data_IF_961841361746
#
_entry.id   IF_961841361746
#
_cell.length_a   1.000
_cell.length_b   1.000
_cell.length_c   1.000
_cell.angle_alpha   90.00
_cell.angle_beta   90.00
_cell.angle_gamma   90.00
#
_symmetry.space_group_name_H-M   'P 1'
#
loop_
_entity.id
_entity.type
_entity.pdbx_description
1 polymer ?
#
# COMPACT_ATOMS: atom_id res chain seq x y z
N UNK A 1 -60.09 -63.77 -17.22
CA UNK A 1 -59.85 -62.81 -15.98
C UNK A 1 -58.86 -61.61 -16.19
N UNK A 2 -59.97 -60.59 -16.34
CA UNK A 2 -58.87 -59.35 -16.21
C UNK A 2 -58.63 -58.87 -14.86
N UNK A 3 -57.53 -59.10 -14.38
CA UNK A 3 -56.96 -58.07 -13.45
C UNK A 3 -57.25 -56.79 -12.67
N UNK A 4 -57.88 -56.62 -12.01
CA UNK A 4 -57.94 -54.86 -11.50
C UNK A 4 -56.93 -54.27 -10.78
N UNK A 5 -56.23 -53.90 -11.93
CA UNK A 5 -54.98 -53.43 -11.68
C UNK A 5 -55.01 -51.52 -11.60
N UNK A 6 -55.91 -50.82 -11.28
CA UNK A 6 -56.78 -49.75 -11.04
C UNK A 6 -56.51 -49.38 -9.88
N UNK A 7 -56.70 -49.93 -8.81
CA UNK A 7 -56.77 -49.92 -7.37
C UNK A 7 -55.51 -49.48 -6.69
N UNK A 8 -54.70 -50.21 -6.95
CA UNK A 8 -53.01 -50.09 -6.48
C UNK A 8 -52.51 -48.81 -7.08
N UNK A 9 -52.46 -47.53 -8.17
CA UNK A 9 -52.26 -46.85 -8.72
C UNK A 9 -52.80 -45.68 -7.90
N UNK A 10 -54.43 -45.69 -7.72
CA UNK A 10 -55.08 -44.68 -6.62
C UNK A 10 -54.31 -44.66 -5.48
N UNK A 11 -53.69 -46.29 -4.70
CA UNK A 11 -53.57 -46.07 -3.20
C UNK A 11 -52.05 -45.25 -3.34
N UNK A 12 -50.86 -45.70 -4.53
CA UNK A 12 -49.81 -45.15 -4.21
C UNK A 12 -49.97 -43.57 -4.34
N UNK A 13 -50.63 -42.80 -5.53
CA UNK A 13 -51.08 -41.55 -5.79
C UNK A 13 -51.25 -40.67 -4.85
N UNK A 14 -52.18 -40.80 -3.93
CA UNK A 14 -52.58 -40.60 -2.48
C UNK A 14 -51.54 -40.74 -1.21
N UNK A 15 -50.94 -41.70 -1.44
CA UNK A 15 -49.73 -41.37 -0.51
C UNK A 15 -48.39 -40.54 -0.62
N UNK A 16 -48.36 -39.96 -2.21
CA UNK A 16 -47.76 -38.73 -2.55
C UNK A 16 -48.38 -37.67 -2.42
N UNK A 17 -49.08 -38.02 -2.71
CA UNK A 17 -50.01 -35.80 -2.19
C UNK A 17 -49.54 -35.64 -0.94
N UNK A 18 -50.26 -36.77 0.11
CA UNK A 18 -49.88 -36.32 1.63
C UNK A 18 -48.45 -36.42 1.79
N UNK A 19 -47.67 -36.85 1.23
CA UNK A 19 -45.86 -36.87 1.52
C UNK A 19 -45.64 -35.37 1.16
N UNK A 20 -45.89 -34.75 -0.41
CA UNK A 20 -45.89 -33.38 -0.48
C UNK A 20 -46.37 -32.51 0.35
N UNK A 21 -47.25 -32.79 0.65
CA UNK A 21 -48.71 -31.33 1.53
C UNK A 21 -47.17 -31.59 2.96
N UNK A 22 -47.41 -32.67 3.74
CA UNK A 22 -46.25 -32.93 4.79
C UNK A 22 -44.85 -31.88 4.33
N UNK A 23 -44.05 -32.03 3.40
CA UNK A 23 -42.85 -31.58 3.14
C UNK A 23 -43.04 -30.08 2.77
N UNK A 24 -44.07 -29.71 2.25
CA UNK A 24 -44.53 -28.00 2.22
C UNK A 24 -44.84 -27.52 3.54
N UNK A 25 -45.54 -28.16 4.11
CA UNK A 25 -45.64 -27.50 5.67
C UNK A 25 -44.42 -27.39 6.55
N UNK A 26 -43.28 -28.15 6.41
CA UNK A 26 -42.27 -28.65 7.15
C UNK A 26 -41.06 -27.65 6.19
N UNK A 27 -41.15 -26.89 5.46
CA UNK A 27 -40.29 -26.67 4.61
C UNK A 27 -40.78 -25.19 5.00
N UNK A 28 -41.87 -24.67 4.94
CA UNK A 28 -42.82 -23.34 4.86
C UNK A 28 -42.45 -23.07 6.38
N UNK A 29 -42.46 -23.83 7.75
CA UNK A 29 -42.37 -23.52 9.18
C UNK A 29 -41.09 -23.58 9.45
N UNK A 30 -40.17 -24.33 8.66
CA UNK A 30 -38.90 -24.26 8.78
C UNK A 30 -38.24 -22.52 8.31
N UNK A 31 -38.60 -22.34 7.31
CA UNK A 31 -38.33 -21.27 6.61
C UNK A 31 -38.57 -20.08 7.51
N UNK A 32 -39.60 -19.95 7.87
CA UNK A 32 -40.28 -19.07 8.46
C UNK A 32 -39.36 -18.69 10.17
N UNK A 33 -39.51 -19.59 10.71
CA UNK A 33 -38.28 -19.71 11.58
C UNK A 33 -36.55 -19.73 12.01
N UNK A 34 -36.51 -19.54 10.50
CA UNK A 34 -34.87 -19.06 10.28
C UNK A 34 -34.52 -17.95 9.31
N UNK A 35 -35.57 -17.70 8.24
CA UNK A 35 -35.12 -16.34 7.49
C UNK A 35 -34.50 -15.37 7.48
N UNK A 36 -35.12 -14.64 9.15
CA UNK A 36 -34.19 -14.24 10.28
C UNK A 36 -32.60 -14.18 10.22
N UNK A 37 -32.23 -15.70 10.43
CA UNK A 37 -30.91 -15.74 10.96
C UNK A 37 -30.24 -15.64 9.27
N UNK A 38 -30.75 -16.34 8.16
CA UNK A 38 -30.36 -16.31 7.26
C UNK A 38 -30.06 -15.47 6.41
N UNK A 39 -30.90 -13.74 6.70
CA UNK A 39 -30.93 -12.80 6.43
C UNK A 39 -29.65 -11.44 7.15
N UNK A 40 -29.29 -12.08 8.60
CA UNK A 40 -28.35 -11.70 9.21
C UNK A 40 -27.09 -12.35 8.89
N UNK A 41 -27.01 -13.76 8.31
CA UNK A 41 -25.67 -14.38 7.81
C UNK A 41 -25.52 -13.87 6.45
N UNK A 42 -26.90 -13.33 5.47
CA UNK A 42 -26.28 -13.16 4.30
C UNK A 42 -25.22 -11.67 4.43
N UNK A 43 -26.41 -10.58 5.04
CA UNK A 43 -25.49 -9.32 5.29
C UNK A 43 -24.91 -9.20 5.85
N UNK A 44 -24.48 -10.07 7.15
CA UNK A 44 -22.65 -10.01 7.37
C UNK A 44 -21.67 -10.45 6.47
N UNK A 45 -22.05 -11.56 5.66
CA UNK A 45 -21.33 -11.81 4.21
C UNK A 45 -21.13 -10.93 3.64
N UNK A 46 -21.73 -9.99 3.02
CA UNK A 46 -21.93 -9.16 2.37
C UNK A 46 -21.10 -8.18 2.93
N UNK A 47 -20.88 -7.72 4.02
CA UNK A 47 -20.06 -6.50 4.61
C UNK A 47 -18.55 -7.22 4.71
N UNK A 48 -18.26 -8.32 4.76
CA UNK A 48 -17.35 -9.05 4.81
C UNK A 48 -16.78 -8.85 3.55
N UNK A 49 -17.21 -8.96 2.53
CA UNK A 49 -16.75 -9.22 0.90
C UNK A 49 -16.99 -7.86 0.69
N UNK A 50 -17.56 -7.06 0.95
CA UNK A 50 -17.33 -5.41 0.92
C UNK A 50 -15.46 -4.87 1.45
N UNK A 51 -15.67 -5.20 2.94
CA UNK A 51 -14.24 -5.40 3.62
C UNK A 51 -13.28 -5.97 3.04
N UNK A 52 -13.25 -7.23 2.38
CA UNK A 52 -12.00 -7.49 1.80
C UNK A 52 -11.64 -7.19 0.46
N UNK A 53 -12.84 -6.26 0.11
CA UNK A 53 -12.63 -5.48 -1.11
C UNK A 53 -11.97 -4.24 -1.49
N UNK A 54 -11.67 -4.06 -0.26
CA UNK A 54 -11.10 -2.72 0.07
C UNK A 54 -9.41 -3.42 0.70
N UNK A 55 -9.73 -4.26 1.54
CA UNK A 55 -8.02 -4.03 2.08
C UNK A 55 -7.44 -4.93 0.85
N UNK A 56 -7.82 -6.10 0.05
CA UNK A 56 -7.50 -6.76 -1.07
C UNK A 56 -6.52 -5.70 -2.02
N UNK A 57 -7.55 -4.52 -2.00
CA UNK A 57 -6.89 -3.20 -3.11
C UNK A 57 -5.83 -2.98 -3.17
N UNK A 58 -4.81 -2.85 -3.92
CA UNK A 58 -3.20 -3.48 -4.54
C UNK A 58 -3.01 -2.07 -3.46
N UNK A 59 -3.61 -0.66 -3.42
CA UNK A 59 -3.13 0.59 -3.38
C UNK A 59 -2.84 0.53 -1.83
N UNK A 60 -3.80 -0.30 -0.96
CA UNK A 60 -4.16 -0.57 0.67
C UNK A 60 -2.75 -1.32 0.89
N UNK A 61 -2.54 -2.31 0.86
CA UNK A 61 -1.64 -3.37 1.11
C UNK A 61 -0.26 -2.15 0.62
N UNK A 62 0.12 -2.07 -0.14
CA UNK A 62 1.05 -0.95 -0.46
C UNK A 62 0.85 0.22 0.24
N UNK A 63 0.38 0.56 0.69
CA UNK A 63 0.14 1.97 1.89
C UNK A 63 0.95 1.36 3.23
N UNK A 64 -0.12 0.20 3.70
CA UNK A 64 0.20 -0.76 4.76
C UNK A 64 2.09 -0.80 4.83
N UNK A 65 2.64 -1.37 3.83
CA UNK A 65 3.92 -1.42 3.54
C UNK A 65 4.78 -0.76 3.48
N UNK A 66 4.25 0.15 3.27
CA UNK A 66 4.74 1.54 3.10
C UNK A 66 5.14 2.04 4.66
N UNK A 67 4.15 2.13 5.00
CA UNK A 67 4.42 3.13 6.58
C UNK A 67 5.13 2.22 7.13
N UNK A 68 5.28 0.30 7.38
CA UNK A 68 6.02 -0.45 8.02
C UNK A 68 6.98 -0.03 7.97
N UNK A 69 8.04 0.34 6.37
CA UNK A 69 9.22 0.15 5.81
C UNK A 69 9.51 1.71 6.64
N UNK A 70 8.85 2.83 6.21
CA UNK A 70 9.16 4.15 6.33
C UNK A 70 9.80 4.35 7.85
N UNK A 71 11.15 4.88 7.77
CA UNK A 71 11.18 5.81 9.22
C UNK A 71 10.21 7.44 9.22
N UNK A 72 10.38 7.71 10.55
CA UNK A 72 10.41 9.03 11.02
C UNK A 72 11.46 9.96 11.17
N UNK A 73 11.53 11.29 10.62
CA UNK A 73 12.36 12.32 11.12
C UNK A 73 11.85 12.88 12.57
N UNK A 74 13.26 12.10 13.47
CA UNK A 74 12.91 12.73 15.20
C UNK A 74 14.31 13.45 15.22
N UNK A 75 14.07 14.73 15.63
CA UNK A 75 15.07 15.87 16.06
C UNK A 75 16.50 15.89 14.91
N UNK A 76 15.93 15.96 13.71
CA UNK A 76 16.92 16.30 12.69
C UNK A 76 17.42 15.01 12.01
N UNK A 77 16.74 13.97 13.00
CA UNK A 77 17.67 12.97 12.91
C UNK A 77 16.93 11.47 12.09
N UNK A 78 17.53 11.09 11.16
CA UNK A 78 16.84 9.32 10.77
C UNK A 78 18.17 8.23 10.89
N UNK A 79 17.21 7.32 11.44
CA UNK A 79 17.87 6.30 11.74
C UNK A 79 17.47 5.28 10.69
N UNK A 80 18.58 4.97 9.72
CA UNK A 80 18.56 4.13 8.47
C UNK A 80 18.44 2.45 8.88
N UNK A 81 18.98 1.60 10.22
CA UNK A 81 19.43 0.90 10.61
C UNK A 81 19.99 1.14 11.71
N UNK A 82 20.33 0.19 12.71
CA UNK A 82 20.78 0.36 14.06
C UNK A 82 22.31 1.13 14.33
N UNK A 83 22.52 0.96 13.04
CA UNK A 83 24.50 1.80 13.32
C UNK A 83 24.61 2.82 11.77
N UNK A 84 23.30 3.09 11.42
CA UNK A 84 23.30 4.17 10.27
C UNK A 84 22.43 5.50 10.77
N UNK A 85 22.70 6.50 10.95
CA UNK A 85 22.60 7.88 11.03
C UNK A 85 22.36 9.19 10.00
N UNK A 86 21.45 9.94 9.22
CA UNK A 86 21.31 10.60 8.50
C UNK A 86 20.55 12.34 9.67
N UNK A 87 21.62 12.82 9.90
CA UNK A 87 21.71 14.20 10.66
C UNK A 87 21.17 15.42 10.15
N UNK A 88 20.16 16.03 9.69
CA UNK A 88 20.01 17.15 8.94
C UNK A 88 20.62 18.61 10.07
N UNK A 89 21.13 19.73 9.30
CA UNK A 89 21.09 20.81 10.22
C UNK A 89 19.51 21.21 10.31
N UNK A 90 19.07 22.08 11.19
CA UNK A 90 17.83 22.86 10.80
C UNK A 90 17.16 23.37 10.06
N UNK A 91 18.22 24.04 9.67
CA UNK A 91 18.10 24.87 8.27
C UNK A 91 17.46 24.04 6.82
N UNK A 92 18.53 22.73 6.45
CA UNK A 92 18.14 21.59 5.83
C UNK A 92 17.03 20.83 5.80
N UNK A 93 16.34 20.41 7.17
CA UNK A 93 15.32 20.07 7.37
C UNK A 93 13.96 21.01 7.20
N UNK A 94 13.98 22.30 6.95
CA UNK A 94 12.80 23.02 6.48
C UNK A 94 13.06 23.43 5.19
N UNK A 95 14.16 23.27 4.61
CA UNK A 95 13.89 23.68 2.97
C UNK A 95 13.31 22.12 2.72
N UNK A 96 13.52 20.77 3.21
CA UNK A 96 13.60 19.29 2.60
C UNK A 96 12.42 19.49 2.82
N UNK A 97 11.53 20.10 3.93
CA UNK A 97 10.18 20.24 4.40
C UNK A 97 9.24 20.96 3.59
N UNK A 98 9.86 22.10 3.02
CA UNK A 98 9.14 23.43 2.18
C UNK A 98 9.04 22.91 0.91
N UNK A 99 10.30 22.09 0.21
CA UNK A 99 10.24 21.48 -0.87
C UNK A 99 9.26 20.73 -1.08
N UNK A 100 9.12 19.79 -0.46
CA UNK A 100 8.01 19.13 -0.50
C UNK A 100 6.64 19.07 -0.25
N UNK A 101 6.14 20.49 0.47
CA UNK A 101 5.05 20.94 0.39
C UNK A 101 4.76 21.88 -0.30
N UNK A 102 6.04 22.55 -1.44
CA UNK A 102 5.81 23.32 -2.85
C UNK A 102 5.51 22.39 -3.77
N UNK A 103 5.33 21.04 -3.73
CA UNK A 103 5.22 20.42 -4.58
C UNK A 103 4.09 19.35 -4.38
N UNK A 104 3.66 19.16 -3.42
CA UNK A 104 2.91 18.07 -2.83
C UNK A 104 2.06 17.33 -4.25
N UNK A 105 1.58 18.00 -5.05
CA UNK A 105 1.13 16.75 -6.24
C UNK A 105 2.36 16.34 -7.28
N UNK A 106 3.62 16.84 -6.82
CA UNK A 106 4.37 16.01 -8.11
C UNK A 106 5.30 15.49 -7.61
N UNK A 107 6.26 14.50 -8.29
CA UNK A 107 7.22 14.43 -7.77
C UNK A 107 8.76 15.39 -7.71
N UNK A 108 9.53 15.57 -6.59
CA UNK A 108 10.53 16.13 -6.97
C UNK A 108 11.86 15.53 -6.40
N UNK A 109 12.87 15.84 -7.33
CA UNK A 109 14.60 15.45 -6.95
C UNK A 109 15.04 16.66 -6.28
N UNK A 110 15.79 16.36 -5.48
CA UNK A 110 16.75 16.58 -4.62
C UNK A 110 17.86 16.23 -3.88
N UNK A 111 19.20 16.71 -4.69
CA UNK A 111 20.60 15.99 -3.65
C UNK A 111 20.87 16.53 -2.57
N UNK A 112 21.20 15.67 -1.63
CA UNK A 112 21.58 15.80 -0.52
C UNK A 112 23.39 16.05 -0.28
N UNK A 113 24.23 17.26 0.58
CA UNK A 113 25.27 17.39 -0.02
C UNK A 113 25.95 17.25 1.60
N UNK A 114 26.76 16.72 1.86
CA UNK A 114 27.28 16.97 3.31
C UNK A 114 28.77 16.28 3.53
N UNK A 115 28.89 15.64 4.95
CA UNK A 115 30.05 14.91 5.13
C UNK A 115 29.84 13.66 6.16
N UNK A 116 30.51 12.38 5.52
CA UNK A 116 30.64 11.26 6.66
C UNK A 116 31.28 11.01 7.69
N UNK A 117 30.88 11.52 8.97
CA UNK A 117 31.93 11.49 10.23
C UNK A 117 31.16 9.82 11.33
N UNK A 118 32.07 9.04 11.20
CA UNK A 118 32.23 7.84 11.84
C UNK A 118 30.74 7.04 11.44
N UNK A 119 30.79 6.97 10.09
CA UNK A 119 29.45 6.83 9.75
C UNK A 119 28.16 6.69 9.82
N UNK A 120 28.17 8.01 10.31
CA UNK A 120 26.89 9.16 9.99
C UNK A 120 26.90 10.22 9.08
N UNK A 121 26.46 10.20 8.15
CA UNK A 121 25.59 11.16 7.15
C UNK A 121 24.88 12.40 7.54
N UNK A 122 26.14 13.30 7.92
CA UNK A 122 25.62 14.75 7.91
C UNK A 122 25.82 15.89 7.16
N UNK A 123 24.30 16.04 6.94
CA UNK A 123 24.03 16.71 5.59
C UNK A 123 23.63 18.32 6.03
N UNK A 124 24.30 18.85 5.43
CA UNK A 124 24.22 20.89 5.62
C UNK A 124 24.27 21.56 4.48
N UNK A 125 23.54 20.70 3.28
CA UNK A 125 23.57 21.38 2.11
C UNK A 125 22.65 20.78 1.04
N UNK A 126 21.65 21.20 0.35
CA UNK A 126 20.60 20.60 -0.67
C UNK A 126 20.83 21.33 -2.01
N UNK A 127 20.82 20.31 -2.92
CA UNK A 127 21.10 20.86 -4.42
C UNK A 127 20.03 20.71 -5.14
N UNK A 128 19.06 21.91 -5.65
CA UNK A 128 18.42 21.40 -6.55
C UNK A 128 18.16 21.16 -7.85
N UNK A 129 18.46 20.02 -8.74
CA UNK A 129 18.34 19.33 -9.83
C UNK A 129 17.91 20.59 -10.91
N UNK A 130 18.23 21.13 -12.14
CA UNK A 130 16.98 21.50 -12.97
C UNK A 130 16.27 20.38 -13.65
N UNK A 131 14.79 20.48 -13.43
CA UNK A 131 14.03 19.87 -13.46
C UNK A 131 13.25 19.85 -14.82
N UNK A 132 13.71 18.88 -15.82
CA UNK A 132 13.43 18.79 -17.49
C UNK A 132 12.28 18.43 -17.40
N UNK A 133 11.41 17.52 -17.30
CA UNK A 133 9.93 16.98 -17.23
C UNK A 133 9.62 16.74 -15.64
N UNK A 134 7.93 17.12 -14.90
CA UNK A 134 7.41 17.05 -14.18
C UNK A 134 6.23 16.14 -14.27
N UNK A 135 6.18 14.89 -13.48
CA UNK A 135 4.54 14.91 -13.38
C UNK A 135 4.14 14.19 -12.57
N UNK A 136 3.11 13.40 -11.93
CA UNK A 136 2.71 13.09 -10.52
C UNK A 136 3.10 11.71 -10.84
N UNK A 137 3.82 10.89 -11.61
CA UNK A 137 4.48 9.61 -11.01
C UNK A 137 6.36 9.64 -11.64
N UNK A 138 6.59 10.59 -12.43
CA UNK A 138 7.66 10.86 -12.72
C UNK A 138 8.11 12.14 -12.89
N UNK A 139 9.55 12.28 -12.50
CA UNK A 139 10.47 13.25 -12.81
C UNK A 139 11.96 13.34 -13.45
N UNK A 140 12.00 14.26 -14.21
CA UNK A 140 13.57 13.77 -15.35
C UNK A 140 13.67 14.96 -14.98
N UNK A 141 15.44 14.85 -14.64
CA UNK A 141 16.07 16.18 -14.42
C UNK A 141 17.71 16.33 -14.33
N UNK A 142 18.28 17.02 -14.35
CA UNK A 142 19.62 16.80 -14.12
C UNK A 142 20.19 15.97 -13.40
N UNK A 143 21.55 15.36 -13.62
CA UNK A 143 21.94 14.44 -12.74
C UNK A 143 22.62 15.27 -11.28
N UNK A 144 22.39 14.77 -10.32
CA UNK A 144 22.91 15.05 -8.92
C UNK A 144 24.69 15.40 -8.97
N UNK A 145 24.95 16.48 -7.89
CA UNK A 145 26.83 16.37 -8.52
C UNK A 145 27.27 15.31 -7.83
N UNK A 146 28.40 15.14 -8.31
CA UNK A 146 29.13 13.68 -7.95
C UNK A 146 29.80 13.69 -5.98
N UNK A 147 29.04 14.94 -5.32
CA UNK A 147 29.54 15.73 -3.90
C UNK A 147 28.05 14.73 -3.20
N UNK A 148 27.13 14.60 -3.92
CA UNK A 148 26.00 14.24 -3.55
C UNK A 148 25.96 12.84 -2.29
N UNK A 149 26.15 12.73 -0.80
CA UNK A 149 25.55 11.76 -0.34
C UNK A 149 24.48 10.97 -0.26
N UNK A 150 23.09 11.83 -0.67
CA UNK A 150 21.90 11.22 -0.27
C UNK A 150 21.08 11.97 -2.17
N UNK A 151 20.91 10.91 -2.67
CA UNK A 151 19.55 11.40 -3.85
C UNK A 151 18.46 10.88 -3.00
N UNK A 152 17.85 11.83 -2.86
CA UNK A 152 16.34 12.02 -2.46
C UNK A 152 15.12 12.48 -3.40
N UNK A 153 14.11 11.04 -3.83
CA UNK A 153 13.18 12.02 -4.87
C UNK A 153 11.56 11.81 -3.54
N UNK A 154 10.64 12.39 -3.87
CA UNK A 154 9.19 12.83 -3.59
C UNK A 154 8.39 12.07 -4.27
N UNK A 155 7.55 11.15 -3.77
CA UNK A 155 6.28 10.34 -3.86
C UNK A 155 4.83 10.98 -3.38
N UNK A 156 4.31 11.16 -4.29
CA UNK A 156 2.88 11.95 -3.94
C UNK A 156 2.23 10.51 -3.13
N UNK A 157 0.96 11.06 -2.39
CA UNK A 157 0.15 10.31 -1.76
C UNK A 157 0.23 9.39 -0.73
N UNK A 158 1.37 9.86 -0.12
CA UNK A 158 1.62 8.90 1.18
C UNK A 158 2.35 7.05 0.95
N UNK A 159 2.61 7.65 -0.40
CA UNK A 159 3.55 6.29 -1.09
C UNK A 159 4.97 6.25 -1.18
N UNK A 160 5.36 5.41 0.11
CA UNK A 160 7.40 5.58 0.47
C UNK A 160 7.66 4.48 -0.52
N UNK A 161 7.48 3.55 -1.45
CA UNK A 161 7.79 2.23 -1.47
C UNK A 161 8.95 3.14 -3.46
N UNK A 162 10.14 2.64 -3.21
CA UNK A 162 10.92 2.42 -4.53
C UNK A 162 10.22 1.72 -5.66
N UNK A 163 10.12 2.37 -6.94
CA UNK A 163 10.09 1.90 -7.47
C UNK A 163 11.15 0.73 -9.16
N UNK A 164 10.80 -0.08 -9.54
CA UNK A 164 11.96 -0.70 -10.20
C UNK A 164 12.63 0.53 -10.94
N UNK A 165 12.31 1.49 -11.35
CA UNK A 165 13.35 2.44 -12.07
C UNK A 165 13.90 2.88 -11.03
N UNK A 166 13.61 3.63 -10.24
CA UNK A 166 14.04 3.89 -9.27
C UNK A 166 15.56 3.36 -8.53
N UNK A 167 15.17 2.07 -8.13
CA UNK A 167 16.16 1.05 -7.95
C UNK A 167 17.33 0.79 -8.87
N UNK A 168 16.86 0.92 -10.04
CA UNK A 168 17.60 0.79 -11.66
C UNK A 168 18.62 2.40 -11.79
N UNK A 169 18.18 2.98 -11.30
CA UNK A 169 18.94 4.64 -11.45
C UNK A 169 19.77 4.49 -10.13
N UNK A 170 19.62 3.79 -8.93
CA UNK A 170 20.42 3.71 -7.58
C UNK A 170 21.21 2.91 -8.38
N UNK A 171 21.38 1.73 -8.51
CA UNK A 171 22.05 0.65 -8.89
C UNK A 171 23.33 1.28 -10.00
N UNK A 172 22.93 2.36 -10.38
CA UNK A 172 23.78 2.67 -11.61
C UNK A 172 24.50 4.16 -10.89
N UNK A 173 23.72 4.75 -10.09
CA UNK A 173 24.73 6.18 -9.59
C UNK A 173 25.54 5.26 -8.39
N UNK A 174 25.21 4.40 -7.77
CA UNK A 174 25.94 3.56 -6.50
C UNK A 174 27.39 2.88 -7.63
N UNK A 175 27.25 2.81 -8.85
CA UNK A 175 28.96 2.25 -9.26
C UNK A 175 29.43 3.21 -9.37
N UNK A 176 29.14 4.72 -9.47
CA UNK A 176 30.00 5.95 -9.39
C UNK A 176 30.31 6.22 -7.93
N UNK A 177 29.57 5.66 -7.12
CA UNK A 177 29.36 6.44 -5.99
C UNK A 177 28.75 5.71 -4.29
N UNK A 178 29.87 4.72 -4.29
CA UNK A 178 29.42 3.76 -3.48
C UNK A 178 29.21 3.62 -1.92
N UNK A 179 28.92 5.04 -1.52
CA UNK A 179 28.47 5.60 -0.35
C UNK A 179 27.30 6.49 -0.72
N UNK A 180 26.78 6.51 -2.06
CA UNK A 180 25.49 7.15 -2.24
C UNK A 180 24.27 6.66 -1.09
N UNK A 181 23.43 7.05 -0.96
CA UNK A 181 22.49 6.16 -0.54
C UNK A 181 21.39 7.07 -1.32
N UNK A 182 19.51 6.19 -1.42
CA UNK A 182 18.85 6.53 -2.36
C UNK A 182 18.03 7.04 -1.08
N UNK A 183 16.99 7.93 -1.34
CA UNK A 183 15.59 8.42 -0.31
C UNK A 183 14.58 8.62 -1.16
N UNK A 184 13.52 7.85 -0.45
CA UNK A 184 12.12 8.62 -0.80
C UNK A 184 11.44 9.22 0.31
N UNK A 185 10.95 10.61 0.08
CA UNK A 185 9.95 11.36 0.82
C UNK A 185 9.07 11.45 0.74
N UNK A 186 7.91 10.69 0.81
CA UNK A 186 6.33 10.51 1.10
C UNK A 186 5.13 10.98 1.96
N UNK A 187 5.89 11.69 3.13
CA UNK A 187 5.03 12.75 3.75
C UNK A 187 6.37 14.22 4.49
N UNK A 188 5.81 14.60 5.14
CA UNK A 188 6.67 15.65 5.91
C UNK A 188 7.94 15.30 7.07
N UNK A 189 7.31 14.13 7.55
CA UNK A 189 8.86 13.58 8.61
C UNK A 189 8.55 12.09 8.42
N UNK A 190 8.23 11.82 6.64
CA UNK A 190 8.30 10.37 6.54
C UNK A 190 9.34 9.64 5.19
N UNK A 191 10.40 8.81 5.53
CA UNK A 191 11.72 8.79 4.67
C UNK A 191 11.62 7.27 4.33
N UNK A 192 11.88 6.69 3.36
CA UNK A 192 12.60 5.34 3.52
C UNK A 192 13.99 5.64 2.33
N UNK A 193 14.94 5.23 3.49
CA UNK A 193 16.33 4.91 2.93
C UNK A 193 16.69 4.14 1.82
N UNK A 194 17.79 3.63 1.78
CA UNK A 194 17.90 2.49 0.92
C UNK A 194 19.79 2.69 1.19
N UNK A 195 20.37 1.70 1.45
CA UNK A 195 21.53 1.48 1.38
C UNK A 195 22.52 -0.15 1.02
N UNK A 196 21.49 -0.45 0.64
CA UNK A 196 22.19 -1.94 0.16
C UNK A 196 22.86 -1.90 -1.65
#
# INVERSE_FOLDING_TARGET
MKYNNNNKLKKHKFNIKTINEEIEEYEESHYEKYKHIYGISITILLIIIIIFSFVLSPNISLKFASNILSGNLKNNTFTVNSTLKIILSENIKKELIQSYKQNKPYEIKLCLIGQIINGDYIINKIFHPKIIEQSVVHVISQGCPETTLIDIHSHPFDNCLFSNTDFNTYKRAKKTNEKLLMGVMCSENKFLFVNE
#
